data_IF_200696501204
#
_entry.id   IF_200696501204
#
_cell.length_a   1.000
_cell.length_b   1.000
_cell.length_c   1.000
_cell.angle_alpha   90.00
_cell.angle_beta   90.00
_cell.angle_gamma   90.00
#
_symmetry.space_group_name_H-M   'P 1'
#
loop_
_entity.id
_entity.type
_entity.pdbx_description
1 polymer ?
#
# COMPACT_ATOMS: atom_id res chain seq x y z
N UNK A 1 -1.84 -30.14 9.61
CA UNK A 1 -0.95 -29.03 8.48
C UNK A 1 0.10 -28.21 9.34
N UNK A 2 1.64 -27.94 9.11
CA UNK A 2 1.98 -27.02 10.20
C UNK A 2 1.94 -26.02 9.54
N UNK A 3 1.69 -24.93 10.23
CA UNK A 3 1.59 -23.41 10.09
C UNK A 3 2.86 -22.63 8.95
N UNK A 4 4.03 -23.40 8.77
CA UNK A 4 4.87 -22.78 7.98
C UNK A 4 4.32 -23.87 6.62
N UNK A 5 3.71 -24.76 6.29
CA UNK A 5 3.49 -24.79 5.31
C UNK A 5 1.98 -24.16 4.94
N UNK A 6 1.25 -23.37 5.79
CA UNK A 6 0.35 -22.54 4.92
C UNK A 6 0.87 -21.60 4.76
N UNK A 7 2.04 -20.62 5.50
CA UNK A 7 2.62 -19.85 5.03
C UNK A 7 3.11 -19.89 3.82
N UNK A 8 3.56 -20.88 3.38
CA UNK A 8 4.69 -20.93 2.09
C UNK A 8 3.41 -21.35 1.07
N UNK A 9 2.64 -22.29 1.23
CA UNK A 9 1.75 -22.10 0.03
C UNK A 9 0.86 -20.88 -0.06
N UNK A 10 0.41 -19.85 0.94
CA UNK A 10 -0.20 -18.78 0.66
C UNK A 10 0.97 -18.12 0.16
N UNK A 11 2.27 -17.84 -0.01
CA UNK A 11 3.22 -16.94 -0.25
C UNK A 11 3.44 -17.34 -1.69
N UNK A 12 3.36 -18.74 -1.96
CA UNK A 12 3.40 -19.22 -3.33
C UNK A 12 2.51 -19.13 -4.28
N UNK A 13 1.09 -19.22 -3.71
CA UNK A 13 -0.04 -18.34 -4.30
C UNK A 13 0.29 -16.60 -4.70
N UNK A 14 0.62 -16.13 -3.65
CA UNK A 14 0.88 -14.83 -4.31
C UNK A 14 1.93 -14.29 -4.95
N UNK A 15 2.98 -14.96 -5.26
CA UNK A 15 3.72 -14.86 -6.18
C UNK A 15 3.41 -15.48 -7.08
N UNK A 16 2.58 -16.59 -7.76
CA UNK A 16 2.26 -16.89 -8.79
C UNK A 16 1.29 -15.93 -9.61
N UNK A 17 0.20 -15.41 -8.34
CA UNK A 17 -1.37 -14.03 -8.72
C UNK A 17 -0.34 -13.30 -9.63
N UNK A 18 1.20 -12.66 -9.01
CA UNK A 18 1.66 -11.62 -9.38
C UNK A 18 2.80 -11.52 -10.38
N UNK A 19 2.77 -13.19 -11.12
CA UNK A 19 3.11 -13.48 -12.19
C UNK A 19 2.04 -13.41 -13.49
N UNK A 20 1.22 -13.89 -13.08
CA UNK A 20 0.32 -14.69 -14.11
C UNK A 20 -1.02 -13.42 -14.08
N UNK A 21 -1.31 -12.94 -13.65
CA UNK A 21 -2.81 -12.27 -13.67
C UNK A 21 -2.07 -10.75 -13.23
N UNK A 22 -2.44 -10.23 -14.43
CA UNK A 22 -2.43 -8.55 -14.71
C UNK A 22 -2.81 -7.69 -14.01
N UNK A 23 -4.30 -7.99 -14.01
CA UNK A 23 -5.21 -7.25 -12.77
C UNK A 23 -4.41 -7.16 -11.82
N UNK A 24 -4.85 -8.48 -10.80
CA UNK A 24 -3.75 -8.70 -9.60
C UNK A 24 -2.21 -8.02 -9.61
N UNK A 25 -1.89 -7.98 -10.40
CA UNK A 25 -0.23 -7.20 -10.53
C UNK A 25 -0.53 -5.63 -10.36
N UNK A 26 -1.34 -5.06 -11.17
CA UNK A 26 -1.68 -3.47 -10.96
C UNK A 26 -1.96 -3.61 -10.42
N UNK A 27 -3.39 -4.26 -9.41
CA UNK A 27 -3.60 -3.70 -8.07
C UNK A 27 -2.58 -3.54 -6.81
N UNK A 28 -1.83 -4.54 -7.07
CA UNK A 28 -0.87 -4.22 -5.58
C UNK A 28 0.32 -3.75 -6.31
N UNK A 29 0.53 -2.93 -7.20
CA UNK A 29 1.71 -1.87 -8.05
C UNK A 29 1.16 -0.43 -7.70
N UNK A 30 -0.34 -0.53 -7.70
CA UNK A 30 -0.72 0.85 -7.41
C UNK A 30 -1.18 0.90 -6.38
N UNK A 31 -1.70 -0.36 -5.09
CA UNK A 31 -1.89 -0.06 -3.65
C UNK A 31 -0.45 0.31 -3.19
N UNK A 32 0.91 -0.73 -3.53
CA UNK A 32 2.16 -0.36 -3.07
C UNK A 32 3.22 0.38 -3.18
N UNK A 33 3.44 0.67 -3.92
CA UNK A 33 4.11 0.99 -5.03
C UNK A 33 3.37 2.68 -5.03
N UNK A 34 2.21 2.96 -5.12
CA UNK A 34 1.76 4.45 -5.76
C UNK A 34 1.82 4.56 -7.41
N UNK A 35 2.00 3.52 -8.05
CA UNK A 35 2.46 3.68 -9.55
C UNK A 35 0.98 3.95 -10.53
N UNK A 36 1.02 4.94 -11.35
CA UNK A 36 0.03 5.26 -11.86
C UNK A 36 0.84 5.26 -13.68
N UNK A 37 -0.10 4.94 -14.59
CA UNK A 37 0.06 4.57 -15.79
C UNK A 37 0.15 6.74 -16.55
N UNK A 38 0.59 6.03 -17.79
CA UNK A 38 0.83 7.66 -18.49
C UNK A 38 -0.63 8.22 -18.41
N UNK A 39 -0.61 9.49 -18.19
CA UNK A 39 -1.86 10.10 -18.60
C UNK A 39 -2.77 9.97 -16.90
N UNK A 40 -2.67 9.01 -15.99
CA UNK A 40 -3.79 9.28 -14.84
C UNK A 40 -2.92 10.20 -13.84
N UNK A 41 -3.44 10.48 -13.15
CA UNK A 41 -3.05 11.43 -12.03
C UNK A 41 -3.75 10.83 -10.34
N UNK A 42 -2.66 10.49 -9.72
CA UNK A 42 -3.31 10.20 -8.09
C UNK A 42 -3.67 11.50 -7.60
N UNK A 43 -4.83 11.34 -6.96
CA UNK A 43 -5.76 12.22 -5.93
C UNK A 43 -5.15 11.83 -4.65
N UNK A 44 -4.24 12.70 -3.93
CA UNK A 44 -4.71 12.02 -2.34
C UNK A 44 -5.50 12.85 -1.35
N UNK A 45 -6.41 12.11 -1.32
CA UNK A 45 -7.64 12.67 -0.10
C UNK A 45 -6.77 12.81 0.93
N UNK A 46 -6.11 13.77 1.65
CA UNK A 46 -5.59 14.12 3.05
C UNK A 46 -7.01 14.47 3.70
N UNK A 47 -7.60 14.17 4.66
CA UNK A 47 -8.30 14.36 5.76
C UNK A 47 -8.02 15.92 6.19
N UNK A 48 -8.24 16.88 5.72
CA UNK A 48 -8.25 18.28 6.54
C UNK A 48 -6.98 17.84 7.78
N UNK A 49 -6.01 18.09 7.68
CA UNK A 49 -5.19 18.01 8.77
C UNK A 49 -5.73 18.85 9.61
N UNK A 50 -6.71 18.52 10.78
CA UNK A 50 -6.59 19.68 12.00
C UNK A 50 -5.13 19.82 11.99
N UNK A 51 -5.07 21.34 12.25
CA UNK A 51 -3.72 22.12 12.55
C UNK A 51 -3.38 22.13 13.46
N UNK A 52 -1.97 21.27 13.37
CA UNK A 52 -1.44 20.97 14.98
C UNK A 52 -1.18 22.27 15.49
N UNK A 53 -1.80 22.29 17.00
CA UNK A 53 -2.00 23.06 17.93
C UNK A 53 -0.30 23.84 18.05
N UNK A 54 0.21 25.05 17.67
CA UNK A 54 1.48 25.53 18.49
C UNK A 54 1.67 25.24 19.26
N UNK A 55 2.67 24.09 20.18
CA UNK A 55 3.21 23.67 20.84
C UNK A 55 3.45 24.66 22.08
N UNK A 56 2.92 25.01 22.66
CA UNK A 56 3.55 26.31 23.76
C UNK A 56 4.54 25.58 24.68
N UNK A 57 5.87 25.36 24.09
CA UNK A 57 6.93 25.66 24.39
C UNK A 57 7.51 26.38 24.73
N UNK A 58 7.43 27.66 25.38
CA UNK A 58 8.31 28.56 25.79
C UNK A 58 7.38 29.68 26.62
N UNK A 59 8.13 29.02 28.44
CA UNK A 59 8.24 30.13 28.59
C UNK A 59 8.77 29.35 30.49
N UNK A 60 9.96 28.91 30.92
CA UNK A 60 11.09 29.62 31.55
C UNK A 60 10.43 29.13 33.01
#
# INVERSE_FOLDING_TARGET
MSEQQSLLARQTREVNLLKTDVTYLETIARDRLDLMKEGETIFRLETARAKPKPNDSVRR
#
